data_IF_543482805895
#
_entry.id   IF_543482805895
#
_cell.length_a   1.000
_cell.length_b   1.000
_cell.length_c   1.000
_cell.angle_alpha   90.00
_cell.angle_beta   90.00
_cell.angle_gamma   90.00
#
_symmetry.space_group_name_H-M   'P 1'
#
loop_
_entity.id
_entity.type
_entity.pdbx_description
1 polymer ?
#
# COMPACT_ATOMS: atom_id res chain seq x y z
N UNK A 1 -2.66 -19.70 0.25
CA UNK A 1 -3.65 -19.91 -0.70
C UNK A 1 -2.62 -20.36 -2.36
N UNK A 2 -1.63 -21.20 -2.05
CA UNK A 2 -1.44 -21.98 -3.49
C UNK A 2 -0.81 -23.32 -3.34
N UNK A 3 -1.78 -24.06 -1.91
CA UNK A 3 -0.83 -25.00 -1.21
C UNK A 3 -0.75 -25.79 -1.49
N UNK A 4 -1.11 -26.34 -2.64
CA UNK A 4 -0.88 -27.25 -3.43
C UNK A 4 0.52 -27.51 -3.79
N UNK A 5 1.66 -28.33 -3.76
CA UNK A 5 2.83 -28.48 -3.92
C UNK A 5 2.68 -29.00 -6.02
N UNK A 6 1.80 -29.40 -6.13
CA UNK A 6 1.31 -29.83 -7.60
C UNK A 6 1.28 -28.31 -8.28
N UNK A 7 2.44 -28.67 -9.71
CA UNK A 7 2.01 -27.44 -10.11
C UNK A 7 1.19 -27.70 -11.68
N UNK A 8 0.49 -28.40 -11.68
CA UNK A 8 -0.79 -28.68 -12.65
C UNK A 8 -1.38 -28.37 -11.70
N UNK A 9 -2.07 -28.64 -10.46
CA UNK A 9 -3.24 -27.92 -9.96
C UNK A 9 -3.12 -26.02 -9.60
N UNK A 10 -1.81 -25.88 -9.61
CA UNK A 10 -1.46 -24.71 -9.52
C UNK A 10 -2.07 -23.88 -10.39
N UNK A 11 -1.51 -24.15 -11.62
CA UNK A 11 -1.55 -23.61 -13.32
C UNK A 11 -3.01 -23.74 -13.14
N UNK A 12 -3.48 -24.63 -13.33
CA UNK A 12 -5.41 -24.65 -13.14
C UNK A 12 -6.19 -23.60 -12.71
N UNK A 13 -5.82 -23.70 -10.97
CA UNK A 13 -5.87 -22.60 -10.47
C UNK A 13 -6.06 -21.27 -11.01
N UNK A 14 -4.53 -20.93 -11.01
CA UNK A 14 -4.46 -19.64 -11.85
C UNK A 14 -5.20 -19.39 -12.86
N UNK A 15 -5.26 -20.06 -13.96
CA UNK A 15 -6.02 -19.84 -15.31
C UNK A 15 -7.35 -19.45 -15.15
N UNK A 16 -7.75 -20.11 -14.01
CA UNK A 16 -9.15 -19.91 -13.43
C UNK A 16 -9.27 -18.49 -13.08
N UNK A 17 -8.48 -18.14 -12.15
CA UNK A 17 -8.50 -17.06 -11.51
C UNK A 17 -8.46 -15.62 -12.38
N UNK A 18 -7.03 -15.60 -13.81
CA UNK A 18 -7.28 -15.17 -14.24
C UNK A 18 -8.90 -14.62 -15.21
N UNK A 19 -9.01 -15.70 -15.67
CA UNK A 19 -10.23 -16.09 -16.67
C UNK A 19 -11.20 -15.07 -16.26
N UNK A 20 -11.61 -15.59 -14.62
CA UNK A 20 -12.17 -14.70 -13.77
C UNK A 20 -12.38 -13.59 -13.71
N UNK A 21 -10.95 -12.88 -13.40
CA UNK A 21 -10.82 -11.10 -14.05
C UNK A 21 -11.14 -10.76 -14.73
N UNK A 22 -10.48 -11.19 -15.89
CA UNK A 22 -10.85 -11.23 -17.41
C UNK A 22 -12.36 -10.97 -17.45
N UNK A 23 -13.42 -11.42 -17.22
CA UNK A 23 -15.02 -11.74 -16.90
C UNK A 23 -15.24 -10.88 -16.66
N UNK A 24 -14.85 -10.33 -14.90
CA UNK A 24 -15.11 -9.39 -14.42
C UNK A 24 -14.78 -7.65 -14.74
N UNK A 25 -13.43 -7.45 -15.55
CA UNK A 25 -13.52 -6.89 -16.28
C UNK A 25 -14.40 -6.24 -17.17
N UNK A 26 -14.68 -7.11 -18.06
CA UNK A 26 -15.46 -6.95 -19.16
C UNK A 26 -16.58 -6.33 -18.54
N UNK A 27 -17.61 -6.94 -17.91
CA UNK A 27 -18.63 -6.46 -17.28
C UNK A 27 -18.74 -5.28 -16.57
N UNK A 28 -17.42 -4.94 -16.07
CA UNK A 28 -17.15 -3.50 -15.10
C UNK A 28 -17.15 -2.49 -16.78
N UNK A 29 -16.59 -3.07 -17.53
CA UNK A 29 -16.41 -2.05 -19.33
C UNK A 29 -18.29 -1.89 -19.45
N UNK A 30 -18.59 -3.06 -19.69
CA UNK A 30 -19.73 -2.79 -20.37
C UNK A 30 -20.90 -1.99 -19.86
N UNK A 31 -20.99 -2.10 -18.23
CA UNK A 31 -21.80 -1.30 -17.20
C UNK A 31 -21.39 0.21 -17.24
N UNK A 32 -20.06 0.61 -17.14
CA UNK A 32 -19.82 1.68 -17.41
C UNK A 32 -19.83 2.17 -18.98
N UNK A 33 -19.89 2.04 -20.16
CA UNK A 33 -20.37 2.37 -21.01
C UNK A 33 -21.73 2.62 -21.24
N UNK A 34 -22.49 1.64 -20.70
CA UNK A 34 -23.98 1.82 -20.51
C UNK A 34 -24.53 2.59 -19.54
N UNK A 35 -23.55 3.09 -18.73
CA UNK A 35 -23.52 4.27 -17.44
C UNK A 35 -23.42 5.48 -18.77
N UNK A 36 -22.49 5.17 -18.54
CA UNK A 36 -22.11 7.04 -19.36
C UNK A 36 -22.86 7.32 -21.15
N UNK A 37 -23.71 6.40 -21.58
CA UNK A 37 -24.46 6.46 -22.45
C UNK A 37 -25.90 7.04 -21.99
N UNK A 38 -26.48 6.62 -20.48
CA UNK A 38 -27.58 7.31 -19.98
C UNK A 38 -27.16 8.71 -19.08
N UNK A 39 -26.17 9.32 -19.02
CA UNK A 39 -25.65 10.15 -18.74
C UNK A 39 -25.89 11.35 -19.42
N UNK A 40 -26.56 12.79 -18.76
CA UNK A 40 -26.57 14.11 -19.26
C UNK A 40 -25.34 14.61 -19.14
N UNK A 41 -24.92 15.63 -20.26
CA UNK A 41 -23.68 16.19 -20.31
C UNK A 41 -23.51 17.11 -18.63
N UNK A 42 -24.32 17.24 -18.07
CA UNK A 42 -24.21 18.57 -17.09
C UNK A 42 -23.70 17.48 -15.55
N UNK A 43 -24.37 16.08 -16.16
CA UNK A 43 -24.25 14.66 -15.02
C UNK A 43 -22.98 14.16 -15.03
N UNK A 44 -22.97 14.73 -16.66
CA UNK A 44 -21.07 14.04 -16.75
C UNK A 44 -19.86 14.80 -16.42
N UNK A 45 -20.34 16.35 -16.16
CA UNK A 45 -19.37 17.53 -15.77
C UNK A 45 -19.38 17.67 -14.22
N UNK A 46 -21.04 17.09 -13.55
CA UNK A 46 -21.07 16.69 -12.20
C UNK A 46 -19.87 15.48 -11.37
N UNK A 47 -20.03 14.27 -12.03
CA UNK A 47 -19.13 13.51 -11.93
C UNK A 47 -18.21 13.60 -12.27
N UNK A 48 -17.56 14.56 -13.00
CA UNK A 48 -16.00 14.72 -13.22
C UNK A 48 -14.97 15.45 -12.33
N UNK A 49 -16.36 16.52 -11.79
CA UNK A 49 -15.55 17.09 -10.62
C UNK A 49 -16.02 16.43 -8.93
N UNK A 50 -16.71 15.97 -8.86
CA UNK A 50 -17.39 15.34 -7.57
C UNK A 50 -15.96 13.66 -7.37
N UNK A 51 -15.08 13.27 -8.79
CA UNK A 51 -14.37 12.70 -8.35
C UNK A 51 -13.56 13.09 -7.62
N UNK A 52 -13.15 12.18 -6.44
CA UNK A 52 -11.73 12.70 -5.81
C UNK A 52 -10.58 12.84 -6.93
N UNK A 53 -9.87 13.87 -6.26
CA UNK A 53 -8.63 13.92 -6.79
C UNK A 53 -7.95 12.71 -7.56
N UNK A 54 -8.28 12.22 -9.14
CA UNK A 54 -7.06 11.33 -9.59
C UNK A 54 -5.88 11.87 -9.35
N UNK A 55 -5.08 11.33 -8.62
CA UNK A 55 -3.25 10.95 -8.53
C UNK A 55 -2.63 11.47 -10.25
N UNK A 56 -2.56 12.84 -9.89
CA UNK A 56 -1.74 12.89 -10.91
C UNK A 56 -1.40 12.19 -12.01
N UNK A 57 -0.85 11.09 -11.94
CA UNK A 57 0.01 10.13 -12.80
C UNK A 57 -0.27 8.73 -12.85
N UNK A 58 -0.79 8.00 -13.54
CA UNK A 58 -1.22 6.46 -13.32
C UNK A 58 0.14 5.61 -12.75
N UNK A 59 1.35 5.95 -13.25
CA UNK A 59 2.44 5.73 -12.27
C UNK A 59 2.42 5.92 -10.51
N UNK A 60 1.88 7.12 -10.48
CA UNK A 60 1.50 7.08 -8.73
C UNK A 60 0.63 6.33 -8.36
N UNK A 61 -0.51 5.96 -8.91
CA UNK A 61 -1.63 4.78 -8.38
C UNK A 61 -0.69 3.69 -8.64
N UNK A 62 -0.10 3.52 -9.10
CA UNK A 62 1.01 1.79 -9.61
C UNK A 62 1.67 1.42 -8.26
N UNK A 63 2.10 2.77 -8.04
CA UNK A 63 3.16 2.76 -6.95
C UNK A 63 2.69 2.59 -5.64
N UNK A 64 1.54 3.16 -5.40
CA UNK A 64 0.60 3.40 -4.19
C UNK A 64 -0.36 1.63 -4.49
N UNK A 65 -0.25 1.14 -5.40
CA UNK A 65 -1.07 -0.56 -5.16
C UNK A 65 0.25 -1.31 -4.81
N UNK A 66 1.46 -0.81 -5.25
CA UNK A 66 2.71 -1.96 -4.41
C UNK A 66 2.61 -2.60 -3.12
N UNK A 67 2.98 -3.48 -2.49
CA UNK A 67 2.83 -3.58 -1.34
C UNK A 67 4.19 -3.14 -0.73
N UNK A 68 4.35 -3.27 0.34
CA UNK A 68 4.91 -2.69 1.05
C UNK A 68 5.30 -1.14 1.01
N UNK A 69 4.52 -0.55 -0.14
CA UNK A 69 4.54 1.45 -0.32
C UNK A 69 3.10 2.29 0.10
N UNK A 70 3.54 2.87 1.04
CA UNK A 70 2.49 3.69 1.64
C UNK A 70 3.00 5.19 1.74
N UNK A 71 1.77 5.94 1.36
CA UNK A 71 1.82 7.25 1.15
C UNK A 71 1.62 7.99 2.51
N UNK A 72 2.81 9.04 2.52
CA UNK A 72 2.88 9.66 3.64
C UNK A 72 2.50 11.33 3.39
N UNK A 73 2.30 12.14 4.11
CA UNK A 73 2.02 13.77 3.75
C UNK A 73 3.12 14.14 4.77
N UNK A 74 4.16 14.71 4.06
CA UNK A 74 5.17 15.41 4.72
C UNK A 74 5.11 16.85 4.59
N UNK A 75 5.69 17.84 6.02
CA UNK A 75 5.55 19.19 6.11
C UNK A 75 6.60 19.49 5.63
N UNK A 76 6.88 20.41 4.21
CA UNK A 76 8.09 21.29 4.05
C UNK A 76 8.42 22.30 5.21
N UNK A 77 9.93 22.23 5.74
CA UNK A 77 10.22 23.73 6.58
C UNK A 77 9.63 25.02 6.33
N UNK A 78 9.28 25.10 4.80
CA UNK A 78 8.89 26.63 4.85
C UNK A 78 7.34 26.69 4.80
N UNK A 79 6.81 25.89 5.32
CA UNK A 79 5.34 26.02 5.69
C UNK A 79 4.05 25.87 4.40
N UNK A 80 3.05 25.42 4.85
CA UNK A 80 2.21 25.30 4.10
C UNK A 80 1.92 24.05 2.56
N UNK A 81 2.89 24.01 2.28
CA UNK A 81 2.66 22.61 0.91
C UNK A 81 3.33 21.73 1.77
N UNK A 82 2.46 20.45 2.12
CA UNK A 82 2.66 19.31 2.27
C UNK A 82 2.75 18.56 1.06
N UNK A 83 4.28 17.79 0.83
CA UNK A 83 4.68 17.17 -0.38
C UNK A 83 4.17 15.67 0.31
N UNK A 84 3.51 15.02 -1.00
CA UNK A 84 3.08 14.11 -1.19
C UNK A 84 4.01 12.97 -1.02
N UNK A 85 4.33 12.24 -0.18
CA UNK A 85 5.67 11.65 -0.47
C UNK A 85 5.56 9.83 -0.09
N UNK A 86 6.12 8.90 -0.74
CA UNK A 86 6.26 7.17 -0.60
C UNK A 86 7.30 6.74 0.59
N UNK A 87 6.50 5.79 2.07
CA UNK A 87 7.10 5.46 2.37
C UNK A 87 7.47 4.16 2.16
N UNK A 88 8.46 3.30 2.15
CA UNK A 88 8.74 2.23 1.11
C UNK A 88 9.58 1.48 2.77
N UNK A 89 8.49 -0.10 2.74
CA UNK A 89 8.52 -1.44 3.35
C UNK A 89 9.15 -2.38 2.83
N UNK A 90 10.40 -3.19 3.21
CA UNK A 90 10.98 -4.07 2.35
C UNK A 90 11.19 -5.26 3.86
N UNK A 91 10.57 -6.60 3.70
CA UNK A 91 10.77 -7.60 4.69
C UNK A 91 12.15 -8.67 3.74
N UNK A 92 13.51 -8.77 4.44
CA UNK A 92 14.05 -9.71 4.01
C UNK A 92 14.98 -10.48 5.20
N UNK A 93 15.37 -11.39 4.71
CA UNK A 93 15.69 -12.80 5.84
C UNK A 93 16.99 -12.04 6.48
N UNK A 94 16.57 -12.21 8.14
CA UNK A 94 17.29 -11.11 9.21
C UNK A 94 17.11 -11.94 10.62
N UNK A 95 17.37 -11.20 11.41
CA UNK A 95 17.52 -11.93 12.85
C UNK A 95 15.92 -11.35 13.43
N UNK A 96 15.10 -10.27 13.06
CA UNK A 96 14.06 -9.97 13.17
C UNK A 96 13.82 -8.44 13.64
N UNK A 97 15.10 -7.32 13.12
CA UNK A 97 15.42 -6.04 13.76
C UNK A 97 14.42 -5.37 12.77
N UNK A 98 14.22 -4.03 13.29
CA UNK A 98 14.33 -2.74 12.10
C UNK A 98 14.88 -1.80 11.77
N UNK A 99 14.70 -1.56 10.45
CA UNK A 99 15.69 -0.84 9.93
C UNK A 99 14.81 0.49 9.55
N UNK A 100 15.42 1.72 10.04
CA UNK A 100 14.78 3.03 9.94
C UNK A 100 15.59 4.01 8.91
N UNK A 101 15.14 4.30 7.96
CA UNK A 101 16.14 5.02 7.05
C UNK A 101 15.91 6.16 6.43
N UNK A 102 16.60 7.36 5.99
CA UNK A 102 15.67 8.72 5.71
C UNK A 102 16.09 9.93 6.34
N UNK A 103 17.22 10.04 7.16
CA UNK A 103 17.79 11.31 7.98
C UNK A 103 16.78 11.74 9.03
N UNK A 104 15.97 10.64 9.48
CA UNK A 104 14.72 10.15 11.14
C UNK A 104 15.64 11.07 12.33
N UNK A 105 14.57 11.75 12.55
CA UNK A 105 14.88 12.49 13.68
C UNK A 105 14.38 10.80 15.18
N UNK A 106 14.61 11.45 16.05
CA UNK A 106 14.39 9.85 17.17
C UNK A 106 13.16 9.90 17.57
N UNK A 107 12.20 10.57 17.07
CA UNK A 107 10.71 10.62 17.17
C UNK A 107 10.29 9.79 16.51
N UNK A 108 10.48 10.04 15.00
CA UNK A 108 10.16 9.44 14.04
C UNK A 108 10.80 8.21 13.92
N UNK A 109 11.69 7.91 13.93
CA UNK A 109 12.56 6.56 14.98
C UNK A 109 11.42 5.91 16.08
N UNK A 110 11.19 6.18 16.58
CA UNK A 110 10.12 5.72 17.76
C UNK A 110 8.89 5.53 17.38
N UNK A 111 8.51 6.32 16.25
CA UNK A 111 7.42 6.33 15.78
C UNK A 111 6.89 4.74 14.89
N UNK A 112 8.31 4.61 14.44
CA UNK A 112 8.49 3.80 13.54
C UNK A 112 8.52 1.86 14.26
N UNK A 113 9.01 2.29 15.31
CA UNK A 113 8.95 1.13 16.54
C UNK A 113 7.84 0.86 17.30
N UNK A 114 7.16 2.06 17.17
CA UNK A 114 5.51 1.54 18.12
C UNK A 114 4.56 1.19 16.66
N UNK A 115 4.77 1.65 15.77
CA UNK A 115 4.01 0.93 14.81
C UNK A 115 4.25 -0.54 14.12
N UNK A 116 5.56 -1.57 15.02
CA UNK A 116 6.09 -2.51 14.24
C UNK A 116 5.55 -3.15 15.33
N UNK A 117 5.77 -2.59 16.63
CA UNK A 117 4.97 -3.10 17.55
C UNK A 117 3.72 -2.98 17.69
N UNK A 118 3.09 -2.28 17.45
CA UNK A 118 0.81 -2.46 17.37
C UNK A 118 0.99 -3.66 15.98
N UNK A 119 2.03 -3.72 14.93
CA UNK A 119 1.67 -4.40 13.73
C UNK A 119 1.96 -5.92 14.35
N UNK A 120 3.21 -6.45 15.35
CA UNK A 120 3.47 -7.55 16.21
C UNK A 120 2.62 -7.94 16.44
N UNK A 121 1.63 -7.27 17.79
CA UNK A 121 1.17 -7.33 18.85
C UNK A 121 -0.77 -7.93 17.88
N UNK A 122 -1.42 -7.25 16.64
CA UNK A 122 -1.99 -7.62 15.65
C UNK A 122 -1.84 -8.53 14.76
N UNK A 123 -0.58 -8.99 14.59
CA UNK A 123 -0.06 -10.51 13.39
C UNK A 123 -1.09 -11.45 13.10
N UNK A 124 -1.93 -11.57 14.06
CA UNK A 124 -3.40 -13.00 13.67
C UNK A 124 -4.28 -12.01 13.39
N UNK A 125 -4.30 -10.75 13.75
CA UNK A 125 -6.06 -10.02 13.24
C UNK A 125 -5.89 -9.81 12.13
N UNK A 126 -4.16 -9.55 11.54
CA UNK A 126 -4.22 -9.42 10.35
C UNK A 126 -3.49 -10.31 9.13
N UNK A 127 -4.25 -11.46 9.54
CA UNK A 127 -3.73 -12.31 8.68
C UNK A 127 -2.21 -12.84 8.38
N UNK A 128 -0.86 -12.11 8.75
CA UNK A 128 0.59 -12.21 8.98
C UNK A 128 1.12 -13.14 9.85
N UNK A 129 0.31 -13.96 10.24
CA UNK A 129 0.37 -15.21 11.03
C UNK A 129 -0.06 -16.21 11.16
N UNK A 130 0.12 -17.81 10.67
CA UNK A 130 -0.80 -18.56 10.74
C UNK A 130 -1.10 -19.10 12.38
N UNK A 131 -0.82 -19.04 13.90
CA UNK A 131 -0.91 -19.77 14.72
C UNK A 131 -0.30 -18.25 15.89
N UNK A 132 -1.37 -18.29 17.05
CA UNK A 132 -1.36 -17.35 17.93
C UNK A 132 -0.10 -16.82 18.34
N UNK A 133 1.07 -17.90 18.89
CA UNK A 133 2.13 -17.81 19.02
C UNK A 133 3.15 -17.32 18.20
N UNK A 134 3.20 -17.41 17.00
CA UNK A 134 4.35 -17.57 16.36
C UNK A 134 4.51 -15.85 16.30
N UNK A 135 6.02 -16.04 15.94
CA UNK A 135 7.20 -14.76 16.07
C UNK A 135 6.87 -14.20 14.43
N UNK A 136 6.10 -13.05 14.21
CA UNK A 136 5.98 -12.20 13.23
C UNK A 136 7.46 -11.84 12.31
N UNK A 137 8.40 -11.68 12.96
CA UNK A 137 9.64 -11.61 12.66
C UNK A 137 10.88 -12.46 12.99
N UNK A 138 10.35 -13.70 13.11
CA UNK A 138 11.43 -14.81 13.29
C UNK A 138 12.24 -14.84 11.59
N UNK A 139 13.52 -14.99 11.86
CA UNK A 139 14.52 -14.97 10.45
C UNK A 139 14.22 -13.93 9.40
N UNK A 140 13.22 -12.98 9.62
CA UNK A 140 13.22 -11.59 8.76
C UNK A 140 13.19 -9.95 9.44
N UNK A 141 14.21 -9.39 8.88
CA UNK A 141 14.20 -7.54 9.04
C UNK A 141 13.23 -7.07 8.23
N UNK A 142 13.04 -6.17 8.90
CA UNK A 142 12.18 -5.33 8.11
C UNK A 142 13.15 -3.46 7.74
N UNK A 143 12.93 -3.63 6.66
CA UNK A 143 13.78 -2.27 6.80
C UNK A 143 12.71 -0.88 5.88
N UNK A 144 12.13 0.21 6.46
CA UNK A 144 11.73 0.84 6.50
C UNK A 144 13.00 2.63 5.96
N UNK A 145 12.52 2.82 4.47
CA UNK A 145 12.83 4.05 3.73
C UNK A 145 11.70 4.75 3.83
N UNK A 146 12.11 5.92 4.22
CA UNK A 146 11.58 7.38 4.17
C UNK A 146 12.16 8.63 3.21
N UNK A 147 11.59 8.91 2.36
CA UNK A 147 12.03 10.14 1.47
C UNK A 147 12.81 11.18 2.57
N UNK A 148 14.00 11.59 1.92
CA UNK A 148 14.58 12.61 2.16
C UNK A 148 14.15 14.21 2.12
N UNK A 149 13.62 14.40 3.84
CA UNK A 149 13.13 15.71 4.25
C UNK A 149 12.06 15.41 5.01
N UNK A 150 11.75 14.05 5.37
CA UNK A 150 10.26 13.78 5.94
C UNK A 150 10.99 14.03 7.95
N UNK A 151 12.22 14.69 8.22
CA UNK A 151 11.85 15.25 9.41
C UNK A 151 10.71 16.38 9.59
N UNK A 152 9.93 16.10 10.54
CA UNK A 152 9.44 17.28 11.46
C UNK A 152 10.22 17.87 12.29
N UNK A 153 10.97 18.89 12.14
CA UNK A 153 11.81 19.80 12.66
C UNK A 153 10.47 20.56 13.68
N UNK A 154 9.97 20.30 14.64
CA UNK A 154 9.68 20.56 15.64
C UNK A 154 9.65 21.66 16.67
N UNK A 155 11.01 21.75 16.22
CA UNK A 155 11.78 23.16 17.47
C UNK A 155 12.47 24.42 16.59
N UNK A 156 11.00 24.94 15.96
CA UNK A 156 11.79 26.22 15.67
C UNK A 156 11.10 26.65 15.75
#
# INVERSE_FOLDING_TARGET
>A
MLDSVDVKARLSKATELVDRRLQSNRVTEEIRQKAESQLSMSQKEFLLKAQPPSYPDRQTADTVATPGVSVGLVSSAYGIEGEVEFIEATAMAGKGDLHATGQLDDATKESAQIAMTWVRARAMELNLVTAAESNLLEGRDIHIKFPPGAVLDLNR
#
